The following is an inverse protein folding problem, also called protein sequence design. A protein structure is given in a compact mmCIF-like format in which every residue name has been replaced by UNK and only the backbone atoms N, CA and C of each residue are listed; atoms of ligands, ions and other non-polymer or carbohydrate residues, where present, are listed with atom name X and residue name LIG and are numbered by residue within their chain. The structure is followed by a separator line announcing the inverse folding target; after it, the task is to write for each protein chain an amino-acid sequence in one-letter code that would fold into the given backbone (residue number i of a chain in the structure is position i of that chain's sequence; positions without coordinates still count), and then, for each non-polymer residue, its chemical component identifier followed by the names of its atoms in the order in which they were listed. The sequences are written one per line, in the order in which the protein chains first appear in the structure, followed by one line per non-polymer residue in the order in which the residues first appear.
data_IF_460772680110
#
_entry.id   IF_460772680110
#
_cell.length_a   1.000
_cell.length_b   1.000
_cell.length_c   1.000
_cell.angle_alpha   90.00
_cell.angle_beta   90.00
_cell.angle_gamma   90.00
#
_symmetry.space_group_name_H-M   'P 1'
#
loop_
_entity.id
_entity.type
_entity.pdbx_description
1 polymer ?
#
# COMPACT_ATOMS: atom_id res chain seq x y z
N UNK A 1 -11.65 37.21 -11.83
CA UNK A 1 -11.17 38.00 -10.74
C UNK A 1 -11.45 36.87 -9.62
N UNK A 2 -10.94 35.86 -9.47
CA UNK A 2 -10.49 35.04 -8.14
C UNK A 2 -9.26 35.60 -6.72
N UNK A 3 -9.66 36.39 -6.22
CA UNK A 3 -8.59 36.93 -5.14
C UNK A 3 -8.47 35.50 -4.25
N UNK A 4 -7.31 34.79 -4.65
CA UNK A 4 -6.78 33.54 -3.63
C UNK A 4 -6.20 34.28 -2.53
N UNK A 5 -6.46 34.20 -1.36
CA UNK A 5 -6.02 34.58 -0.18
C UNK A 5 -4.96 34.33 -0.17
N UNK A 6 -4.08 35.26 0.25
CA UNK A 6 -2.33 34.85 0.77
C UNK A 6 -2.59 33.70 1.46
N UNK A 7 -2.07 32.77 1.63
CA UNK A 7 -2.32 31.51 2.80
C UNK A 7 -0.88 32.16 3.44
N UNK A 8 -0.43 32.62 4.86
CA UNK A 8 0.48 32.87 5.81
C UNK A 8 1.62 31.67 5.46
N UNK A 9 2.55 32.73 4.85
CA UNK A 9 3.75 31.33 4.94
C UNK A 9 4.05 31.20 6.31
N UNK A 10 4.17 29.84 6.74
CA UNK A 10 4.93 28.93 7.57
C UNK A 10 5.93 29.91 8.37
N UNK A 11 6.13 30.29 9.42
CA UNK A 11 7.08 30.91 10.01
C UNK A 11 8.14 30.22 10.55
N UNK A 12 7.57 29.03 10.17
CA UNK A 12 8.64 27.95 10.79
C UNK A 12 9.39 27.21 9.99
N UNK A 13 10.97 27.00 9.59
CA UNK A 13 10.98 25.84 8.43
C UNK A 13 10.32 24.53 8.89
N UNK A 14 10.27 23.94 8.33
CA UNK A 14 9.40 22.53 8.72
C UNK A 14 10.56 21.65 8.82
N UNK A 15 10.73 21.27 10.81
CA UNK A 15 11.98 20.22 11.07
C UNK A 15 11.72 18.64 10.54
N UNK A 16 11.96 18.61 9.47
CA UNK A 16 12.07 16.87 8.78
C UNK A 16 12.66 16.00 10.16
N UNK A 17 11.21 14.98 10.44
CA UNK A 17 11.50 14.02 11.90
C UNK A 17 12.35 12.84 11.03
N UNK A 18 13.15 12.60 10.77
CA UNK A 18 14.05 11.62 10.00
C UNK A 18 14.01 10.15 11.07
N UNK A 19 14.06 10.67 12.57
CA UNK A 19 13.80 9.51 13.53
C UNK A 19 12.49 9.06 13.00
N UNK A 20 11.40 9.56 13.16
CA UNK A 20 9.61 9.25 12.79
C UNK A 20 10.06 8.57 11.42
N UNK A 21 10.49 9.10 10.32
CA UNK A 21 10.78 8.33 8.94
C UNK A 21 11.34 7.36 9.13
N UNK A 22 12.35 7.05 9.62
CA UNK A 22 13.41 5.86 9.68
C UNK A 22 12.65 4.62 10.81
N UNK A 23 11.60 4.62 11.73
CA UNK A 23 10.95 3.85 12.32
C UNK A 23 9.74 3.61 11.51
N UNK A 24 9.21 4.30 10.96
CA UNK A 24 7.93 4.17 10.21
C UNK A 24 8.25 3.13 9.00
N UNK A 25 10.00 3.40 8.11
CA UNK A 25 10.35 2.59 7.18
C UNK A 25 10.83 1.25 8.09
N UNK A 26 11.26 1.00 9.10
CA UNK A 26 11.88 0.15 9.59
C UNK A 26 10.62 -1.21 9.98
N UNK A 27 9.67 -0.07 10.21
CA UNK A 27 8.50 -1.11 11.03
C UNK A 27 8.11 -1.71 9.68
N UNK A 28 7.40 -0.81 8.27
CA UNK A 28 6.93 -1.44 7.43
C UNK A 28 7.68 -2.82 6.65
N UNK A 29 9.42 -1.97 6.63
CA UNK A 29 10.13 -3.28 5.92
C UNK A 29 10.23 -4.65 6.81
N UNK A 30 10.23 -4.95 7.99
CA UNK A 30 10.18 -5.77 9.22
C UNK A 30 8.76 -6.97 9.04
N UNK A 31 7.72 -5.55 9.04
CA UNK A 31 6.24 -6.33 9.08
C UNK A 31 6.11 -6.97 7.36
N UNK A 32 6.91 -6.43 6.69
CA UNK A 32 6.55 -7.04 5.29
C UNK A 32 7.49 -8.24 4.70
N UNK A 33 8.81 -7.78 5.39
CA UNK A 33 9.51 -9.56 5.80
C UNK A 33 8.93 -10.39 6.35
N UNK A 34 8.09 -9.59 7.33
CA UNK A 34 7.39 -11.09 8.19
C UNK A 34 6.26 -11.69 7.70
N UNK A 35 5.57 -10.75 6.54
CA UNK A 35 4.63 -11.17 6.12
C UNK A 35 4.80 -12.22 4.54
N UNK A 36 5.64 -11.82 3.90
CA UNK A 36 6.33 -12.47 2.63
C UNK A 36 7.75 -13.88 2.90
N UNK A 37 7.90 -13.55 3.99
CA UNK A 37 9.02 -15.35 4.46
C UNK A 37 7.99 -16.14 5.23
N UNK A 38 6.92 -14.88 5.90
CA UNK A 38 5.80 -16.39 6.83
C UNK A 38 5.00 -17.61 5.58
N UNK A 39 5.41 -18.55 6.12
CA UNK A 39 5.01 -19.65 4.89
C UNK A 39 5.70 -20.19 3.70
N UNK A 40 6.23 -19.15 3.22
CA UNK A 40 8.00 -19.48 2.52
C UNK A 40 8.85 -19.85 2.81
N UNK A 41 9.62 -19.28 3.71
CA UNK A 41 10.77 -19.62 4.17
C UNK A 41 10.56 -20.39 5.54
N UNK A 42 9.75 -20.28 5.98
CA UNK A 42 9.05 -20.89 7.62
C UNK A 42 7.93 -21.09 7.49
N UNK A 43 7.42 -22.22 8.19
CA UNK A 43 5.58 -22.57 8.78
C UNK A 43 4.90 -21.17 9.55
N UNK A 44 3.68 -20.74 8.99
CA UNK A 44 3.21 -19.45 9.63
C UNK A 44 3.38 -19.52 11.62
N UNK A 45 3.11 -21.17 11.56
CA UNK A 45 2.90 -21.23 13.57
C UNK A 45 4.52 -21.42 13.78
N UNK A 46 5.46 -21.47 12.97
CA UNK A 46 7.00 -21.53 13.60
C UNK A 46 7.44 -20.85 14.23
N UNK A 47 8.21 -20.61 15.88
CA UNK A 47 9.11 -20.12 16.82
C UNK A 47 9.56 -18.91 15.81
N UNK A 48 10.21 -18.53 14.42
CA UNK A 48 10.53 -17.56 14.15
C UNK A 48 9.32 -17.15 13.51
N UNK A 49 8.55 -17.42 13.14
CA UNK A 49 7.56 -16.57 12.56
C UNK A 49 7.17 -15.68 13.76
N UNK A 50 6.57 -16.61 14.63
CA UNK A 50 5.84 -15.75 15.85
C UNK A 50 6.81 -15.24 16.24
N UNK A 51 8.31 -15.37 16.14
CA UNK A 51 9.11 -14.36 16.85
C UNK A 51 9.23 -12.94 16.08
N UNK A 52 9.51 -13.11 14.50
CA UNK A 52 8.90 -11.76 14.05
C UNK A 52 7.36 -11.15 13.66
N UNK A 53 6.79 -11.67 14.06
CA UNK A 53 5.73 -11.09 14.16
C UNK A 53 5.69 -10.13 15.50
N UNK A 54 5.97 -10.57 16.81
CA UNK A 54 6.03 -10.36 17.55
C UNK A 54 6.90 -9.24 17.76
N UNK A 55 8.23 -9.21 17.04
CA UNK A 55 8.92 -8.17 16.86
C UNK A 55 8.28 -6.89 16.15
N UNK A 56 8.05 -7.38 15.01
CA UNK A 56 6.99 -6.47 14.33
C UNK A 56 5.46 -5.51 14.75
N UNK A 57 5.18 -6.48 16.01
CA UNK A 57 4.36 -5.32 16.41
C UNK A 57 4.94 -5.07 17.67
N UNK A 58 6.44 -5.22 18.20
CA UNK A 58 6.86 -4.14 19.61
C UNK A 58 7.50 -2.96 18.39
N UNK A 59 8.11 -2.93 17.64
CA UNK A 59 8.54 -1.86 16.40
C UNK A 59 7.50 -0.85 16.10
N UNK A 60 6.28 -1.57 15.57
CA UNK A 60 4.96 -0.65 15.56
C UNK A 60 4.33 -0.09 16.86
N UNK A 61 4.32 -0.56 17.80
CA UNK A 61 4.04 0.19 18.93
C UNK A 61 5.28 1.22 19.10
N UNK A 62 6.63 0.56 19.21
CA UNK A 62 7.68 1.93 18.98
C UNK A 62 7.61 3.00 18.32
N UNK A 63 7.34 2.85 17.09
CA UNK A 63 7.36 3.32 16.40
C UNK A 63 6.31 4.67 16.53
N UNK A 64 4.32 3.89 17.12
CA UNK A 64 3.84 4.81 17.18
C UNK A 64 3.91 5.90 17.95
N UNK A 65 4.67 5.35 19.39
CA UNK A 65 4.79 6.18 20.65
C UNK A 65 6.32 7.70 20.08
N UNK A 66 7.21 7.20 19.09
CA UNK A 66 7.64 8.20 18.17
C UNK A 66 7.68 9.23 17.57
N UNK A 67 6.33 8.29 16.92
CA UNK A 67 5.57 9.45 15.77
C UNK A 67 4.68 10.33 16.98
N UNK A 68 4.23 10.12 18.72
CA UNK A 68 2.97 10.84 19.15
C UNK A 68 4.13 11.37 20.08
N UNK A 69 5.31 11.21 20.07
CA UNK A 69 6.47 12.24 20.10
C UNK A 69 6.65 12.95 19.66
N UNK A 70 7.03 12.97 18.54
CA UNK A 70 7.65 13.70 16.93
C UNK A 70 7.23 15.24 17.44
N UNK A 71 7.80 16.50 17.30
CA UNK A 71 7.63 18.14 17.21
C UNK A 71 6.60 18.08 15.89
N UNK A 72 7.03 17.35 14.95
CA UNK A 72 6.50 17.11 13.37
C UNK A 72 6.08 16.31 12.97
N UNK A 73 5.35 15.10 13.13
CA UNK A 73 4.76 14.01 12.95
C UNK A 73 4.31 14.16 11.50
N UNK A 74 4.88 13.06 10.54
CA UNK A 74 4.97 12.83 9.41
C UNK A 74 3.63 12.04 8.69
N UNK A 75 2.77 11.34 9.26
CA UNK A 75 1.36 11.05 9.76
C UNK A 75 0.89 11.84 11.02
N UNK A 76 0.20 13.06 10.38
CA UNK A 76 -0.33 13.95 11.87
C UNK A 76 -1.56 13.14 12.13
N UNK A 77 -1.48 12.47 13.64
CA UNK A 77 -2.92 11.55 14.20
C UNK A 77 -4.09 12.38 13.88
N UNK A 78 -4.62 13.40 13.29
CA UNK A 78 -5.28 14.09 13.16
C UNK A 78 -6.01 13.36 11.59
N UNK A 79 -4.85 12.79 10.96
CA UNK A 79 -5.38 11.94 9.40
C UNK A 79 -6.20 11.33 9.61
N UNK A 80 -5.63 10.01 10.89
CA UNK A 80 -6.22 8.58 11.43
C UNK A 80 -7.73 9.24 11.82
N UNK A 81 -7.99 10.47 12.68
CA UNK A 81 -8.95 10.55 12.87
C UNK A 81 -10.25 11.28 12.09
N UNK A 82 -9.57 11.32 11.03
CA UNK A 82 -10.71 11.64 10.01
C UNK A 82 -10.99 9.93 9.43
N UNK A 83 -12.54 9.63 9.29
CA UNK A 83 -13.05 8.39 9.40
C UNK A 83 -13.16 8.10 7.84
N UNK A 84 -13.04 9.29 6.97
CA UNK A 84 -13.09 9.17 5.41
C UNK A 84 -11.71 8.82 4.76
N UNK A 85 -10.76 9.79 5.30
CA UNK A 85 -8.95 9.55 4.98
C UNK A 85 -8.66 8.06 5.27
N UNK A 86 -8.88 7.74 6.47
CA UNK A 86 -8.57 6.46 7.21
C UNK A 86 -8.86 5.54 6.02
N UNK A 87 -10.10 5.49 5.93
CA UNK A 87 -11.31 4.37 5.14
C UNK A 87 -10.51 3.99 3.53
N UNK A 88 -10.47 5.59 3.20
CA UNK A 88 -9.93 5.81 1.93
C UNK A 88 -8.59 4.69 1.66
N UNK A 89 -7.44 4.92 2.68
CA UNK A 89 -5.98 4.04 3.06
C UNK A 89 -6.54 2.97 3.38
N UNK A 90 -7.08 2.43 3.82
CA UNK A 90 -7.73 1.14 4.15
C UNK A 90 -8.09 0.11 2.86
N UNK A 91 -9.29 1.22 2.08
CA UNK A 91 -9.52 0.91 0.80
C UNK A 91 -8.47 0.38 0.05
N UNK A 92 -7.72 1.43 -0.42
CA UNK A 92 -6.48 1.74 -1.01
C UNK A 92 -5.66 0.41 -0.97
N UNK A 93 -5.09 0.22 0.51
CA UNK A 93 -4.23 -1.44 1.25
C UNK A 93 -5.15 -2.36 0.71
N UNK A 94 -6.23 -2.32 0.89
CA UNK A 94 -6.99 -3.29 0.86
C UNK A 94 -7.13 -3.51 -1.08
N UNK A 95 -7.19 -2.73 -1.76
CA UNK A 95 -7.63 -2.74 -3.16
C UNK A 95 -6.17 -3.60 -3.83
N UNK A 96 -4.58 -2.97 -2.77
CA UNK A 96 -3.64 -3.43 -3.42
C UNK A 96 -2.94 -4.92 -3.01
N UNK A 97 -4.00 -5.65 -1.75
CA UNK A 97 -3.67 -6.55 -1.39
C UNK A 97 -4.18 -7.82 -2.10
N UNK A 98 -5.88 -7.33 -2.71
CA UNK A 98 -6.62 -7.71 -3.51
C UNK A 98 -5.89 -8.22 -5.00
N UNK A 99 -5.02 -7.16 -5.73
CA UNK A 99 -4.52 -6.99 -6.85
C UNK A 99 -3.15 -7.94 -6.81
N UNK A 100 -3.02 -8.68 -6.05
CA UNK A 100 -1.56 -10.10 -5.93
C UNK A 100 -2.51 -11.05 -6.04
N UNK A 101 -3.63 -11.34 -5.59
CA UNK A 101 -4.27 -12.65 -5.80
C UNK A 101 -4.50 -13.25 -7.24
N UNK A 102 -5.06 -12.34 -8.12
CA UNK A 102 -4.98 -12.68 -9.61
C UNK A 102 -3.72 -12.71 -9.96
N UNK A 103 -3.16 -12.26 -9.77
CA UNK A 103 -1.62 -12.49 -10.22
C UNK A 103 -0.95 -13.24 -9.93
N UNK A 104 -0.96 -13.89 -8.94
CA UNK A 104 -0.38 -15.54 -8.86
C UNK A 104 -1.21 -16.56 -8.51
N UNK A 105 -2.70 -16.64 -8.86
CA UNK A 105 -3.60 -17.39 -9.22
C UNK A 105 -3.72 -17.77 -10.79
N UNK A 106 -3.91 -16.39 -11.30
CA UNK A 106 -4.45 -17.18 -12.82
C UNK A 106 -3.42 -18.16 -13.77
N UNK A 107 -1.95 -17.66 -13.11
CA UNK A 107 -0.72 -18.14 -14.18
C UNK A 107 -0.70 -19.75 -13.29
N UNK A 108 -0.42 -20.20 -12.19
CA UNK A 108 -0.61 -21.02 -11.66
C UNK A 108 -1.94 -22.18 -12.14
N UNK A 109 -3.01 -21.53 -12.17
CA UNK A 109 -4.19 -22.13 -12.69
C UNK A 109 -4.10 -22.51 -14.17
N UNK A 110 -3.48 -21.92 -15.43
CA UNK A 110 -3.03 -21.90 -16.37
C UNK A 110 -2.11 -23.04 -16.55
N UNK A 111 -1.29 -23.13 -15.47
CA UNK A 111 -0.21 -24.11 -15.65
C UNK A 111 -0.62 -25.71 -15.22
N UNK A 112 -1.32 -25.33 -13.98
CA UNK A 112 -1.66 -26.77 -13.10
C UNK A 112 -2.68 -27.79 -13.49
N UNK A 113 -4.00 -26.68 -13.81
CA UNK A 113 -5.09 -26.90 -14.30
C UNK A 113 -5.21 -27.23 -15.75
N UNK A 114 -5.06 -26.33 -16.55
CA UNK A 114 -5.40 -26.56 -17.97
C UNK A 114 -4.19 -26.98 -18.70
N UNK A 115 -2.72 -27.03 -18.10
CA UNK A 115 -2.00 -27.86 -18.51
C UNK A 115 -1.03 -27.27 -19.83
N UNK A 116 -1.33 -26.27 -20.18
CA UNK A 116 -1.02 -24.89 -20.90
C UNK A 116 0.41 -25.24 -20.35
N UNK A 117 1.25 -25.46 -21.81
CA UNK A 117 2.63 -24.85 -21.88
C UNK A 117 2.92 -23.32 -21.51
N UNK A 118 3.92 -23.28 -21.02
CA UNK A 118 4.68 -22.30 -20.03
C UNK A 118 4.49 -20.55 -20.79
N UNK A 119 4.42 -20.98 -22.25
CA UNK A 119 4.17 -19.33 -23.48
C UNK A 119 2.53 -19.27 -23.42
N UNK A 120 2.07 -20.01 -22.79
CA UNK A 120 0.48 -19.44 -22.97
C UNK A 120 0.07 -18.90 -21.60
N UNK A 121 1.00 -19.50 -20.36
CA UNK A 121 0.63 -18.82 -18.97
C UNK A 121 1.33 -17.27 -18.82
N UNK A 122 2.35 -17.26 -19.65
CA UNK A 122 2.94 -15.71 -20.18
C UNK A 122 1.71 -14.86 -21.30
N UNK A 123 1.42 -15.32 -21.69
CA UNK A 123 0.50 -14.49 -22.99
C UNK A 123 -0.66 -14.34 -21.97
N UNK A 124 -1.47 -15.26 -20.75
CA UNK A 124 -2.31 -14.34 -19.97
C UNK A 124 -1.49 -13.59 -19.10
N UNK A 125 -0.30 -13.43 -18.69
CA UNK A 125 0.31 -12.57 -17.65
C UNK A 125 0.24 -10.93 -18.79
N UNK A 126 0.87 -11.06 -20.11
CA UNK A 126 1.08 -10.23 -20.88
C UNK A 126 -0.29 -9.43 -21.22
N UNK A 127 -1.83 -10.19 -21.49
CA UNK A 127 -2.99 -9.56 -21.68
C UNK A 127 -3.61 -8.81 -20.28
N UNK A 128 -2.97 -9.26 -19.02
CA UNK A 128 -3.49 -8.51 -17.70
C UNK A 128 -2.96 -7.43 -18.16
N UNK A 129 -1.62 -7.42 -18.39
CA UNK A 129 -0.69 -6.57 -18.21
C UNK A 129 -1.61 -5.48 -19.10
N UNK A 130 -1.64 -5.82 -20.34
CA UNK A 130 -2.01 -4.52 -21.16
C UNK A 130 -3.59 -4.27 -21.03
N UNK A 131 -4.21 -5.30 -20.31
CA UNK A 131 -5.73 -4.12 -19.57
C UNK A 131 -5.70 -3.25 -18.74
N UNK A 132 -4.87 -2.80 -18.33
CA UNK A 132 -4.63 -1.63 -17.14
C UNK A 132 -4.22 -0.20 -18.12
N UNK A 133 -3.73 -0.17 -19.39
CA UNK A 133 -3.42 0.70 -20.30
C UNK A 133 -4.55 0.81 -20.89
N UNK A 134 -5.36 0.11 -21.58
CA UNK A 134 -6.65 -0.24 -22.03
C UNK A 134 -7.52 0.24 -21.29
N UNK A 135 -7.94 -0.05 -20.15
CA UNK A 135 -8.86 0.72 -19.24
C UNK A 135 -8.47 1.63 -18.65
N UNK A 136 -7.18 2.77 -18.23
CA UNK A 136 -7.01 3.93 -18.15
C UNK A 136 -7.52 4.85 -19.62
N UNK A 137 -6.65 4.26 -20.97
CA UNK A 137 -7.90 4.93 -22.16
C UNK A 137 -8.91 5.14 -22.62
N UNK A 138 -10.00 3.88 -21.93
CA UNK A 138 -11.04 4.01 -21.53
C UNK A 138 -11.73 4.88 -20.73
N UNK A 139 -11.11 4.83 -19.54
CA UNK A 139 -11.58 5.68 -18.70
C UNK A 139 -11.29 6.88 -19.00
N UNK A 140 -10.30 7.81 -19.22
CA UNK A 140 -10.16 8.67 -19.87
C UNK A 140 -11.41 9.27 -21.04
N UNK A 141 -12.23 8.64 -21.48
CA UNK A 141 -13.09 8.82 -22.64
C UNK A 141 -14.74 8.74 -21.29
N UNK A 142 -14.79 7.88 -20.54
CA UNK A 142 -15.77 7.72 -19.61
C UNK A 142 -15.66 8.87 -18.97
N UNK A 143 -14.59 9.27 -18.42
CA UNK A 143 -14.40 10.64 -17.56
C UNK A 143 -14.95 12.19 -18.57
N UNK A 144 -14.73 12.01 -19.52
CA UNK A 144 -15.22 13.23 -20.10
C UNK A 144 -16.64 12.89 -20.63
N UNK A 145 -17.35 11.80 -20.69
CA UNK A 145 -18.41 11.95 -20.96
C UNK A 145 -19.42 11.76 -19.52
N UNK A 146 -19.10 11.75 -18.71
CA UNK A 146 -19.95 11.12 -17.66
C UNK A 146 -19.88 12.65 -16.40
N UNK A 147 -18.61 13.70 -16.83
CA UNK A 147 -18.55 15.15 -16.65
C UNK A 147 -19.37 15.27 -14.87
N UNK A 148 -18.11 15.70 -13.61
CA UNK A 148 -18.68 16.43 -12.77
C UNK A 148 -19.61 17.07 -12.87
N UNK A 149 -21.17 16.48 -12.70
CA UNK A 149 -22.19 17.09 -12.36
C UNK A 149 -21.43 17.99 -11.07
N UNK A 150 -21.16 19.14 -11.17
CA UNK A 150 -21.14 19.48 -9.93
C UNK A 150 -22.19 20.39 -9.01
#
# INVERSE_FOLDING_TARGET
HLHEPARPRPKTRPRIDWAGALAVFATGTLLLTALVQGGVAWPWLSAPSLGLFAASAALAALTVVIERRAAEPIIPGWVWRRRTIASVNLALGAMGLLMVAPTVFLPTYAQSVLGLGPIAAGFVLSVMTLSWPVSAALSDRVYNRIGFRL
#
